data_IF_214728037932
#
_entry.id   IF_214728037932
#
_cell.length_a   1.000
_cell.length_b   1.000
_cell.length_c   1.000
_cell.angle_alpha   90.00
_cell.angle_beta   90.00
_cell.angle_gamma   90.00
#
_symmetry.space_group_name_H-M   'P 1'
#
loop_
_entity.id
_entity.type
_entity.pdbx_description
1 polymer ?
#
# COMPACT_ATOMS: atom_id res chain seq x y z
N UNK A 1 25.28 16.39 40.06
CA UNK A 1 24.51 16.74 38.96
C UNK A 1 25.18 16.24 37.48
N UNK A 2 24.72 15.14 37.05
CA UNK A 2 24.99 14.90 35.20
C UNK A 2 25.25 13.36 35.02
N UNK A 3 23.78 12.86 35.32
CA UNK A 3 24.28 11.49 34.33
C UNK A 3 22.27 10.84 34.23
N UNK A 4 22.00 11.16 32.40
CA UNK A 4 20.55 11.25 32.44
C UNK A 4 21.00 11.04 30.78
N UNK A 5 22.07 11.70 30.67
CA UNK A 5 22.19 11.60 28.72
C UNK A 5 22.35 10.08 28.18
N UNK A 6 21.79 9.45 28.76
CA UNK A 6 22.27 8.13 27.93
C UNK A 6 20.81 6.84 27.57
N UNK A 7 19.25 7.19 27.89
CA UNK A 7 18.60 6.47 27.90
C UNK A 7 17.63 7.07 26.72
N UNK A 8 17.11 7.94 26.61
CA UNK A 8 16.86 9.18 25.31
C UNK A 8 17.09 9.18 24.12
N UNK A 9 18.54 8.60 23.63
CA UNK A 9 19.25 8.82 22.53
C UNK A 9 18.75 6.95 21.84
N UNK A 10 19.30 6.32 22.69
CA UNK A 10 18.91 4.51 22.32
C UNK A 10 17.06 4.34 22.09
N UNK A 11 16.04 4.97 22.88
CA UNK A 11 15.35 5.25 22.52
C UNK A 11 14.69 5.28 21.13
N UNK A 12 14.97 6.78 20.75
CA UNK A 12 15.42 7.23 19.23
C UNK A 12 15.62 6.53 18.04
N UNK A 13 16.54 6.07 18.17
CA UNK A 13 17.38 4.39 17.29
C UNK A 13 16.69 3.29 16.98
N UNK A 14 15.65 2.88 18.16
CA UNK A 14 14.89 2.36 17.70
C UNK A 14 13.70 2.42 17.27
N UNK A 15 12.68 3.57 17.70
CA UNK A 15 11.58 4.51 16.52
C UNK A 15 12.05 4.25 15.38
N UNK A 16 13.56 4.94 14.70
CA UNK A 16 13.95 4.98 13.49
C UNK A 16 14.60 4.38 12.61
N UNK A 17 14.32 2.76 13.25
CA UNK A 17 14.76 1.70 12.21
C UNK A 17 13.20 1.24 12.15
N UNK A 18 12.32 0.97 13.38
CA UNK A 18 10.46 0.51 13.09
C UNK A 18 10.08 1.16 11.85
N UNK A 19 10.44 2.51 11.93
CA UNK A 19 9.99 3.59 10.49
C UNK A 19 9.95 3.27 9.48
N UNK A 20 11.74 2.42 9.34
CA UNK A 20 12.12 2.69 7.76
C UNK A 20 11.81 0.60 7.43
N UNK A 21 11.38 0.13 8.00
CA UNK A 21 11.04 -1.29 7.42
C UNK A 21 9.45 -1.35 6.76
N UNK A 22 8.50 -0.83 7.66
CA UNK A 22 7.20 -0.20 7.07
C UNK A 22 6.92 0.19 5.38
N UNK A 23 7.74 1.30 5.61
CA UNK A 23 7.84 1.88 4.10
C UNK A 23 8.10 1.14 3.43
N UNK A 24 8.88 0.76 3.34
CA UNK A 24 9.49 -0.38 2.08
C UNK A 24 8.58 -1.60 2.12
N UNK A 25 7.76 -2.25 2.99
CA UNK A 25 6.94 -2.94 2.61
C UNK A 25 5.27 -2.68 2.07
N UNK A 26 5.39 -1.44 2.29
CA UNK A 26 4.25 -0.86 2.03
C UNK A 26 4.37 -0.44 0.62
N UNK A 27 5.70 -0.15 -0.10
CA UNK A 27 5.99 0.18 -1.58
C UNK A 27 6.33 -1.22 -2.05
N UNK A 28 6.55 -2.39 -1.68
CA UNK A 28 6.61 -3.57 -2.09
C UNK A 28 4.72 -3.95 -2.51
N UNK A 29 4.01 -3.92 -1.30
CA UNK A 29 2.58 -3.85 -1.79
C UNK A 29 1.87 -3.33 -2.64
N UNK A 30 2.47 -2.13 -2.52
CA UNK A 30 1.84 -0.64 -3.77
C UNK A 30 2.62 -1.47 -5.02
N UNK A 31 3.27 -2.19 -5.43
CA UNK A 31 4.37 -2.53 -6.43
C UNK A 31 3.17 -3.88 -7.18
N UNK A 32 3.36 -5.17 -5.82
CA UNK A 32 2.61 -6.18 -6.66
C UNK A 32 1.41 -5.73 -6.91
N UNK A 33 0.47 -4.97 -5.94
CA UNK A 33 -1.00 -4.62 -6.60
C UNK A 33 -0.97 -4.35 -7.88
N UNK A 34 0.07 -2.64 -8.20
CA UNK A 34 0.23 -2.70 -9.78
C UNK A 34 0.13 -3.72 -10.81
N UNK A 35 1.37 -4.57 -10.63
CA UNK A 35 1.52 -5.71 -11.51
C UNK A 35 0.61 -7.04 -11.66
N UNK A 36 -0.46 -7.24 -10.72
CA UNK A 36 -1.04 -7.64 -10.83
C UNK A 36 -2.69 -7.17 -11.52
N UNK A 37 -3.07 -5.60 -11.01
CA UNK A 37 -3.78 -5.08 -12.08
C UNK A 37 -3.13 -5.23 -13.44
N UNK A 38 -2.19 -5.05 -14.30
CA UNK A 38 -1.42 -5.08 -15.42
C UNK A 38 -1.73 -6.24 -16.00
N UNK A 39 -1.62 -7.28 -15.20
CA UNK A 39 -1.32 -8.18 -15.86
C UNK A 39 -3.13 -9.18 -15.95
N UNK A 40 -4.24 -8.67 -14.91
CA UNK A 40 -5.54 -8.73 -15.30
C UNK A 40 -6.10 -7.91 -16.87
N UNK A 41 -5.51 -6.67 -16.80
CA UNK A 41 -5.83 -5.86 -17.52
C UNK A 41 -5.30 -6.62 -19.27
N UNK A 42 -3.92 -7.26 -19.49
CA UNK A 42 -3.41 -7.97 -20.48
C UNK A 42 -4.60 -9.37 -20.45
N UNK A 43 -4.68 -9.99 -19.33
CA UNK A 43 -5.36 -11.39 -20.03
C UNK A 43 -6.74 -10.46 -20.40
N UNK A 44 -7.64 -9.40 -19.94
CA UNK A 44 -8.67 -9.14 -20.59
C UNK A 44 -8.80 -8.85 -22.16
N UNK A 45 -7.27 -8.18 -22.31
CA UNK A 45 -7.60 -7.38 -23.85
C UNK A 45 -6.62 -8.70 -24.53
N UNK A 46 -5.90 -9.68 -24.58
CA UNK A 46 -6.28 -11.41 -25.29
C UNK A 46 -7.32 -11.90 -24.78
N UNK A 47 -7.93 -11.67 -24.60
CA UNK A 47 -9.40 -12.15 -24.46
C UNK A 47 -9.33 -13.65 -23.89
N UNK A 48 -8.13 -13.98 -22.75
CA UNK A 48 -8.06 -14.82 -22.09
C UNK A 48 -9.07 -14.97 -20.93
N UNK A 49 -9.60 -13.62 -20.53
CA UNK A 49 -10.73 -13.74 -19.23
C UNK A 49 -11.79 -12.34 -20.43
N UNK A 50 -13.29 -13.01 -19.68
CA UNK A 50 -14.27 -12.20 -19.89
C UNK A 50 -14.08 -11.04 -19.03
N UNK A 51 -15.08 -9.57 -19.21
CA UNK A 51 -15.27 -8.53 -18.48
C UNK A 51 -15.67 -9.06 -16.83
N UNK A 52 -16.49 -10.01 -16.60
CA UNK A 52 -17.04 -10.29 -15.69
C UNK A 52 -16.10 -11.04 -14.47
N UNK A 53 -15.41 -11.78 -15.38
CA UNK A 53 -13.85 -12.39 -14.77
C UNK A 53 -13.21 -11.08 -14.19
N UNK A 54 -12.60 -10.57 -15.33
CA UNK A 54 -11.37 -9.32 -15.06
C UNK A 54 -12.67 -8.48 -13.38
N UNK A 55 -13.48 -8.41 -13.81
CA UNK A 55 -13.77 -7.17 -12.81
C UNK A 55 -14.13 -7.96 -11.51
N UNK A 56 -14.12 -9.08 -11.59
CA UNK A 56 -14.45 -9.73 -10.32
C UNK A 56 -12.69 -10.22 -9.75
N UNK A 57 -12.16 -9.94 -10.37
CA UNK A 57 -10.70 -10.47 -10.22
C UNK A 57 -10.19 -9.17 -9.66
N UNK A 58 -10.50 -7.72 -10.42
CA UNK A 58 -10.39 -6.69 -9.39
C UNK A 58 -10.60 -6.54 -8.30
N UNK A 59 -11.93 -6.42 -7.95
CA UNK A 59 -12.78 -6.59 -6.78
C UNK A 59 -12.33 -7.07 -5.71
N UNK A 60 -11.82 -8.59 -6.30
CA UNK A 60 -11.07 -9.18 -5.05
C UNK A 60 -10.27 -8.86 -4.48
N UNK A 61 -9.36 -8.71 -5.33
CA UNK A 61 -7.73 -7.90 -5.36
C UNK A 61 -7.46 -6.44 -4.74
N UNK A 62 -8.71 -5.77 -4.80
CA UNK A 62 -8.87 -4.67 -4.49
C UNK A 62 -9.28 -4.32 -2.41
N UNK A 63 -9.86 -5.22 -2.61
CA UNK A 63 -10.61 -5.82 -1.13
C UNK A 63 -9.50 -6.18 -0.48
N UNK A 64 -8.15 -7.36 -0.68
CA UNK A 64 -7.32 -7.91 -0.26
C UNK A 64 -6.19 -6.98 0.21
N UNK A 65 -5.79 -6.00 -1.12
CA UNK A 65 -5.04 -4.95 -0.87
C UNK A 65 -5.26 -3.69 0.09
N UNK A 66 -6.84 -3.12 0.13
CA UNK A 66 -7.10 -2.09 0.93
C UNK A 66 -6.72 -3.28 2.82
N UNK A 67 -7.04 -4.41 2.88
CA UNK A 67 -7.11 -4.58 4.29
C UNK A 67 -5.77 -4.73 4.81
N UNK A 68 -4.82 -5.11 3.77
CA UNK A 68 -3.67 -5.58 3.78
C UNK A 68 -2.77 -4.37 4.16
N UNK A 69 -2.97 -3.53 3.18
CA UNK A 69 -2.56 -1.68 3.62
C UNK A 69 -3.13 -1.09 5.05
N UNK A 70 -3.98 -1.28 5.15
CA UNK A 70 -4.13 -0.62 6.50
C UNK A 70 -4.25 -1.70 7.52
N UNK A 71 -3.63 -3.18 7.59
CA UNK A 71 -3.14 -3.50 8.60
C UNK A 71 -1.87 -3.20 8.75
N UNK A 72 -0.59 -3.05 7.78
CA UNK A 72 0.57 -2.93 8.00
C UNK A 72 0.44 -1.05 8.18
N UNK A 73 -0.08 -0.43 7.72
CA UNK A 73 -0.31 1.34 8.33
C UNK A 73 -0.53 0.85 9.62
N UNK A 74 -1.60 0.76 10.29
CA UNK A 74 -1.72 0.13 11.74
C UNK A 74 -0.28 -0.21 12.79
N UNK A 75 0.18 -1.30 11.76
CA UNK A 75 1.67 -1.71 12.51
C UNK A 75 2.85 -0.83 12.58
N UNK A 76 2.59 0.56 11.44
CA UNK A 76 3.56 1.18 11.49
C UNK A 76 3.83 2.84 12.31
N UNK A 77 2.47 2.94 12.31
CA UNK A 77 2.39 4.29 12.73
C UNK A 77 1.03 4.49 13.89
N UNK A 78 0.68 2.55 14.55
CA UNK A 78 -0.41 2.78 15.36
C UNK A 78 -1.69 3.26 14.71
N UNK A 79 -2.53 2.73 15.96
CA UNK A 79 -4.24 3.36 16.05
C UNK A 79 -4.40 4.66 16.02
N UNK A 80 -3.62 5.49 15.72
CA UNK A 80 -4.07 6.91 15.58
C UNK A 80 -4.05 7.36 14.08
N UNK A 81 -3.62 6.66 13.47
CA UNK A 81 -4.39 6.57 11.66
C UNK A 81 -5.91 7.31 11.32
N UNK A 82 -5.87 8.34 11.35
CA UNK A 82 -7.19 8.55 10.92
C UNK A 82 -7.75 7.67 9.83
N UNK A 83 -9.30 6.75 10.41
CA UNK A 83 -9.52 5.96 9.29
C UNK A 83 -10.72 6.34 8.38
N UNK A 84 -10.56 8.03 8.39
CA UNK A 84 -11.19 8.69 7.09
C UNK A 84 -10.24 8.85 6.35
N UNK A 85 -8.91 8.51 6.54
CA UNK A 85 -8.21 8.60 4.72
C UNK A 85 -8.82 7.88 3.78
N UNK A 86 -8.94 8.48 2.63
CA UNK A 86 -9.97 7.82 1.54
C UNK A 86 -8.38 6.78 0.99
N UNK A 87 -9.35 5.29 1.50
CA UNK A 87 -8.44 4.55 0.47
C UNK A 87 -7.93 5.04 -1.17
N UNK A 88 -5.96 4.68 -1.22
CA UNK A 88 -5.46 4.96 -2.16
C UNK A 88 -6.44 4.45 -3.72
N UNK A 89 -7.61 5.14 -4.21
CA UNK A 89 -7.91 4.86 -5.35
C UNK A 89 -6.76 5.30 -6.35
N UNK A 90 -5.94 4.26 -6.47
CA UNK A 90 -5.50 4.61 -7.93
C UNK A 90 -6.69 5.13 -8.89
N UNK A 91 -6.34 6.81 -8.80
CA UNK A 91 -7.29 7.46 -10.30
C UNK A 91 -6.84 6.69 -11.36
N UNK A 92 -7.65 5.85 -11.97
CA UNK A 92 -7.94 4.92 -13.28
C UNK A 92 -8.08 6.01 -14.34
N UNK A 93 -8.70 7.75 -14.00
CA UNK A 93 -8.27 8.63 -14.80
C UNK A 93 -7.25 8.88 -15.27
N UNK A 94 -6.05 8.92 -14.47
CA UNK A 94 -4.48 9.50 -14.90
C UNK A 94 -4.18 9.00 -15.13
N UNK A 95 -4.04 7.43 -16.20
CA UNK A 95 -3.86 6.28 -16.66
C UNK A 95 -4.02 6.84 -18.36
N UNK A 96 -4.86 7.38 -18.44
CA UNK A 96 -5.50 8.53 -19.75
C UNK A 96 -5.77 9.09 -20.16
N UNK A 97 -4.57 10.58 -19.47
CA UNK A 97 -4.07 11.77 -19.64
C UNK A 97 -3.32 12.44 -19.98
N UNK A 98 -2.10 11.70 -20.09
CA UNK A 98 -0.87 11.91 -20.63
C UNK A 98 -0.44 11.31 -22.01
N UNK A 99 -1.93 11.21 -22.84
CA UNK A 99 -1.38 11.30 -24.56
C UNK A 99 -2.27 12.53 -25.05
N UNK A 100 -1.90 13.84 -24.87
CA UNK A 100 -1.76 14.85 -25.94
C UNK A 100 -1.22 15.70 -25.81
#
# INVERSE_FOLDING_TARGET
>A
MKNTFKCSTLLAITFLLAGCSGGKELRRLETSYKVQLEEYAEQYKDGEITKVQHDKKVTLLNSRYGNRRAQMEREIYGDSLDRNRPAPMINQNAATRSRY
#
